data_IF_486065892868
#
_entry.id   IF_486065892868
#
_cell.length_a   1.000
_cell.length_b   1.000
_cell.length_c   1.000
_cell.angle_alpha   90.00
_cell.angle_beta   90.00
_cell.angle_gamma   90.00
#
_symmetry.space_group_name_H-M   'P 1'
#
loop_
_entity.id
_entity.type
_entity.pdbx_description
1 polymer ?
#
# COMPACT_ATOMS: atom_id res chain seq x y z
N UNK A 1 22.95 1.93 2.24
CA UNK A 1 21.67 2.40 1.46
C UNK A 1 22.09 2.78 -0.38
N UNK A 2 20.96 2.42 -0.91
CA UNK A 2 21.06 2.65 -2.17
C UNK A 2 20.66 3.88 -2.77
N UNK A 3 21.08 4.90 -3.03
CA UNK A 3 20.15 5.79 -3.46
C UNK A 3 19.06 5.81 -3.92
N UNK A 4 18.06 6.96 -4.00
CA UNK A 4 16.94 6.96 -4.95
C UNK A 4 17.08 6.70 -6.23
N UNK A 5 17.87 7.06 -6.82
CA UNK A 5 18.57 7.35 -8.12
C UNK A 5 19.17 5.97 -8.61
N UNK A 6 19.93 5.27 -7.54
CA UNK A 6 20.11 3.99 -8.13
C UNK A 6 19.30 3.14 -8.32
N UNK A 7 18.53 3.09 -7.77
CA UNK A 7 17.08 2.35 -7.57
C UNK A 7 16.24 2.20 -9.05
N UNK A 8 16.00 4.03 -9.10
CA UNK A 8 15.18 3.94 -9.97
C UNK A 8 15.95 3.58 -11.31
N UNK A 9 17.43 3.37 -11.18
CA UNK A 9 17.85 3.11 -12.57
C UNK A 9 17.85 1.41 -12.63
N UNK A 10 18.15 0.64 -11.23
CA UNK A 10 17.85 -0.39 -11.34
C UNK A 10 16.53 -1.10 -12.07
N UNK A 11 15.31 -0.11 -11.40
CA UNK A 11 13.80 -0.57 -11.87
C UNK A 11 13.71 -0.09 -13.30
N UNK A 12 14.66 0.84 -13.63
CA UNK A 12 15.07 1.24 -15.49
C UNK A 12 14.98 0.07 -15.91
N UNK A 13 16.48 -0.36 -15.46
CA UNK A 13 17.02 -1.67 -16.63
C UNK A 13 16.52 -3.05 -16.52
N UNK A 14 15.17 -3.17 -15.37
CA UNK A 14 13.91 -4.58 -15.89
C UNK A 14 13.01 -4.26 -16.66
N UNK A 15 12.73 -3.21 -17.20
CA UNK A 15 11.53 -2.53 -17.79
C UNK A 15 11.56 -3.45 -19.14
N UNK A 16 10.90 -3.62 -20.12
CA UNK A 16 10.77 -4.09 -21.42
C UNK A 16 11.44 -2.15 -22.25
N UNK A 17 11.72 -2.64 -23.40
CA UNK A 17 11.97 -1.39 -24.05
C UNK A 17 11.08 -1.49 -25.49
N UNK A 18 10.63 -0.24 -25.85
CA UNK A 18 10.03 -0.51 -27.31
C UNK A 18 11.17 -0.49 -28.21
N UNK A 19 12.10 0.38 -28.32
CA UNK A 19 12.93 0.19 -28.98
C UNK A 19 14.08 0.00 -29.18
N UNK A 20 14.57 -0.54 -27.87
CA UNK A 20 15.92 -0.85 -27.37
C UNK A 20 16.32 0.39 -26.60
N UNK A 21 16.13 1.75 -26.27
CA UNK A 21 16.16 2.26 -25.76
C UNK A 21 15.08 3.24 -24.52
N UNK A 22 13.95 3.16 -24.74
CA UNK A 22 12.76 3.98 -24.25
C UNK A 22 11.84 3.10 -23.99
N UNK A 23 11.07 3.36 -22.89
CA UNK A 23 10.08 2.83 -22.07
C UNK A 23 8.61 3.25 -22.48
N UNK A 24 7.50 2.54 -23.03
CA UNK A 24 6.33 2.98 -23.25
C UNK A 24 5.06 2.77 -22.02
N UNK A 25 5.02 4.20 -21.41
CA UNK A 25 3.44 4.12 -20.52
C UNK A 25 2.54 4.11 -21.07
N UNK A 26 1.53 3.44 -20.75
CA UNK A 26 -0.13 4.09 -21.22
C UNK A 26 -0.66 4.73 -19.86
N UNK A 27 -1.64 5.79 -19.85
CA UNK A 27 -2.57 6.34 -18.36
C UNK A 27 -2.69 4.86 -17.80
N UNK A 28 -2.63 4.06 -18.09
CA UNK A 28 -3.22 3.30 -16.89
C UNK A 28 -2.27 2.03 -16.18
N UNK A 29 -0.68 2.40 -16.88
CA UNK A 29 0.34 2.49 -16.43
C UNK A 29 0.78 3.60 -15.33
N UNK A 30 0.85 4.73 -15.85
CA UNK A 30 0.70 5.73 -14.82
C UNK A 30 0.09 5.84 -13.75
N UNK A 31 -1.54 5.41 -13.48
CA UNK A 31 -2.17 5.18 -12.50
C UNK A 31 -1.84 4.08 -11.68
N UNK A 32 -1.38 2.48 -12.42
CA UNK A 32 -1.01 1.69 -11.63
C UNK A 32 0.24 2.20 -10.50
N UNK A 33 1.37 2.50 -11.00
CA UNK A 33 2.30 3.15 -10.74
C UNK A 33 1.64 4.06 -9.56
N UNK A 34 1.14 4.43 -9.34
CA UNK A 34 0.59 5.45 -7.89
C UNK A 34 -0.17 4.12 -7.49
N UNK A 35 -1.25 3.68 -7.72
CA UNK A 35 -1.87 2.53 -6.74
C UNK A 35 -1.32 1.28 -6.13
N UNK A 36 -0.18 1.16 -6.74
CA UNK A 36 0.74 0.01 -6.23
C UNK A 36 1.22 0.22 -5.21
N UNK A 37 1.45 1.88 -4.89
CA UNK A 37 2.70 1.85 -3.75
C UNK A 37 4.11 2.22 -3.96
N UNK A 38 4.21 2.72 -5.32
CA UNK A 38 5.31 3.30 -6.19
C UNK A 38 5.85 4.14 -5.39
N UNK A 39 4.45 5.18 -5.22
CA UNK A 39 4.45 6.54 -5.34
C UNK A 39 4.25 6.87 -3.76
N UNK A 40 4.98 7.85 -3.06
CA UNK A 40 4.53 8.14 -1.37
C UNK A 40 2.99 9.13 -1.66
N UNK A 41 2.61 8.39 -2.03
CA UNK A 41 0.51 9.20 -1.77
C UNK A 41 0.87 10.04 -0.60
N UNK A 42 1.54 10.36 0.36
CA UNK A 42 1.47 11.30 1.36
C UNK A 42 2.04 12.47 1.39
N UNK A 43 2.71 12.44 0.25
CA UNK A 43 3.95 13.86 -0.18
C UNK A 43 3.11 14.17 -1.67
N UNK A 44 2.36 13.23 -2.21
CA UNK A 44 2.19 13.47 -3.71
C UNK A 44 0.67 12.89 -4.46
N UNK A 45 0.01 13.76 -4.85
CA UNK A 45 -1.85 13.30 -5.15
C UNK A 45 -1.58 12.83 -6.58
N UNK A 46 -2.18 11.79 -7.23
CA UNK A 46 -2.79 11.16 -8.65
C UNK A 46 -2.61 12.40 -9.26
N UNK A 47 -3.38 13.68 -8.81
CA UNK A 47 -3.23 14.68 -10.15
C UNK A 47 -1.46 15.32 -10.43
N UNK A 48 -1.13 15.36 -9.15
CA UNK A 48 0.25 15.66 -8.94
C UNK A 48 1.74 14.93 -9.83
N UNK A 49 1.33 13.72 -9.26
CA UNK A 49 1.69 12.44 -10.35
C UNK A 49 1.64 12.10 -11.73
N UNK A 50 0.33 12.53 -12.41
CA UNK A 50 -0.03 12.80 -13.52
C UNK A 50 0.22 13.78 -14.05
N UNK A 51 0.62 14.94 -13.46
CA UNK A 51 1.24 16.10 -14.17
C UNK A 51 2.58 15.84 -14.17
N UNK A 52 3.41 15.12 -13.70
CA UNK A 52 4.75 15.01 -13.59
C UNK A 52 4.72 14.39 -14.84
N UNK A 53 4.00 13.09 -15.52
CA UNK A 53 4.06 11.94 -16.74
C UNK A 53 3.90 13.67 -17.90
N UNK A 54 2.95 14.18 -17.78
CA UNK A 54 2.77 15.44 -18.94
C UNK A 54 3.94 15.56 -20.24
N UNK A 55 4.68 16.05 -19.35
CA UNK A 55 6.23 16.24 -20.01
C UNK A 55 6.67 15.73 -21.39
N UNK A 56 6.08 14.25 -20.67
CA UNK A 56 7.01 12.94 -21.67
C UNK A 56 5.59 12.61 -22.75
N UNK A 57 4.20 12.95 -22.86
CA UNK A 57 3.20 13.21 -23.57
C UNK A 57 3.22 12.70 -24.89
N UNK A 58 2.92 11.98 -25.48
CA UNK A 58 2.97 12.37 -27.40
C UNK A 58 1.71 12.63 -27.71
N UNK A 59 0.53 12.37 -26.64
CA UNK A 59 -1.33 12.38 -27.27
C UNK A 59 -1.85 12.24 -26.44
N UNK A 60 -1.47 12.34 -25.15
CA UNK A 60 -2.34 12.83 -23.68
C UNK A 60 -2.53 11.51 -23.14
N UNK A 61 -2.25 10.50 -23.83
CA UNK A 61 -2.10 8.98 -22.84
C UNK A 61 -1.32 8.59 -23.09
N UNK A 62 -0.13 8.34 -24.04
CA UNK A 62 1.04 7.44 -24.05
C UNK A 62 2.36 8.94 -24.06
N UNK A 63 3.27 7.86 -22.89
CA UNK A 63 4.12 8.67 -22.13
C UNK A 63 5.64 8.04 -23.05
N UNK A 64 6.52 8.37 -23.40
CA UNK A 64 7.16 8.25 -23.98
C UNK A 64 9.00 8.16 -23.22
N UNK A 65 9.51 7.62 -22.49
CA UNK A 65 10.45 8.00 -21.26
C UNK A 65 11.96 7.03 -21.88
N UNK A 66 13.12 8.36 -21.59
CA UNK A 66 14.57 7.45 -21.21
C UNK A 66 14.57 7.74 -19.99
N UNK A 67 15.97 6.72 -20.09
CA UNK A 67 16.46 6.54 -18.43
C UNK A 67 15.93 7.88 -17.61
N UNK A 68 16.73 8.47 -18.05
CA UNK A 68 17.49 10.21 -17.22
C UNK A 68 15.56 10.82 -17.18
N UNK A 69 14.93 10.94 -18.23
CA UNK A 69 13.40 10.81 -17.61
C UNK A 69 12.62 10.15 -16.52
N UNK A 70 12.78 9.01 -16.43
CA UNK A 70 12.29 8.17 -15.67
C UNK A 70 12.79 8.35 -13.93
N UNK A 71 14.51 8.28 -14.35
CA UNK A 71 15.01 8.89 -13.11
C UNK A 71 14.48 10.28 -12.79
N UNK A 72 13.99 11.19 -13.35
CA UNK A 72 13.37 12.14 -12.76
C UNK A 72 12.62 12.01 -12.24
N UNK A 73 11.79 11.06 -11.95
CA UNK A 73 10.74 11.08 -11.27
C UNK A 73 10.98 10.63 -9.67
N UNK A 74 12.43 9.90 -9.45
CA UNK A 74 12.74 9.19 -7.97
C UNK A 74 12.03 10.20 -7.03
N UNK A 75 11.66 11.50 -7.04
CA UNK A 75 11.39 12.84 -6.42
C UNK A 75 9.81 12.06 -5.41
N UNK A 76 8.97 11.39 -6.63
CA UNK A 76 7.73 11.05 -5.86
C UNK A 76 7.70 9.54 -5.13
N UNK A 77 9.07 8.94 -5.54
CA UNK A 77 8.71 7.64 -5.63
C UNK A 77 8.87 7.26 -3.35
N UNK A 78 7.96 6.56 -3.37
CA UNK A 78 8.10 5.92 -1.93
C UNK A 78 9.32 5.19 -1.41
N UNK A 79 9.98 5.98 -0.39
CA UNK A 79 11.36 5.74 0.20
C UNK A 79 11.16 5.31 0.96
N UNK A 80 9.88 5.07 1.79
CA UNK A 80 9.66 4.35 3.13
C UNK A 80 10.48 2.70 3.08
N UNK A 81 10.78 2.44 4.64
CA UNK A 81 10.80 0.99 5.08
C UNK A 81 9.77 0.37 4.74
N UNK A 82 9.36 -0.45 4.18
CA UNK A 82 8.27 -1.76 3.78
C UNK A 82 8.54 -2.59 4.81
N UNK A 83 7.18 -2.21 6.05
CA UNK A 83 7.46 -2.77 7.33
C UNK A 83 6.95 -4.23 7.33
N UNK A 84 6.69 -4.97 8.71
CA UNK A 84 6.37 -6.08 8.67
C UNK A 84 4.43 -5.97 8.66
N UNK A 85 3.76 -6.55 7.52
CA UNK A 85 2.44 -6.50 7.47
C UNK A 85 1.54 -6.76 8.90
N UNK A 86 1.28 -5.83 9.11
CA UNK A 86 0.36 -5.34 10.31
C UNK A 86 -0.83 -6.64 10.15
N UNK A 87 -0.87 -7.84 11.25
CA UNK A 87 -1.76 -8.96 11.40
C UNK A 87 -3.08 -8.69 12.42
N UNK A 88 -4.50 -8.53 12.48
CA UNK A 88 -4.80 -8.52 13.55
C UNK A 88 -5.24 -9.33 14.63
N UNK A 89 -5.08 -10.73 13.95
CA UNK A 89 -4.84 -12.23 14.79
C UNK A 89 -3.98 -11.77 15.78
N UNK A 90 -2.66 -11.09 15.56
CA UNK A 90 -1.94 -11.12 16.57
C UNK A 90 -2.34 -10.34 18.23
N UNK A 91 -3.32 -9.36 17.95
CA UNK A 91 -4.03 -8.64 18.99
C UNK A 91 -4.32 -9.70 20.22
N UNK A 92 -3.99 -8.98 21.34
CA UNK A 92 -4.56 -9.30 22.56
C UNK A 92 -6.23 -9.45 22.46
N UNK A 93 -6.41 -10.61 22.92
CA UNK A 93 -8.10 -11.06 23.42
C UNK A 93 -8.59 -10.56 24.56
N UNK A 94 -9.77 -9.70 24.60
CA UNK A 94 -10.65 -9.12 25.79
C UNK A 94 -11.68 -7.51 24.92
N UNK A 95 -11.55 -7.09 26.14
CA UNK A 95 -11.88 -5.90 26.76
C UNK A 95 -10.98 -4.23 25.98
N UNK A 96 -11.33 -3.35 25.34
CA UNK A 96 -10.68 -2.89 25.03
C UNK A 96 -11.13 -1.81 24.93
N UNK A 97 -10.28 0.01 25.19
CA UNK A 97 -11.30 0.84 25.37
C UNK A 97 -11.41 1.46 24.10
N UNK A 98 -12.19 2.53 23.82
CA UNK A 98 -12.06 3.39 22.77
C UNK A 98 -10.62 4.16 22.43
N UNK A 99 -9.72 4.81 23.48
CA UNK A 99 -8.58 5.39 23.12
C UNK A 99 -7.36 4.15 22.69
N UNK A 100 -8.10 3.03 23.03
CA UNK A 100 -7.19 2.25 22.32
C UNK A 100 -7.24 1.60 21.73
N UNK A 101 -8.57 1.81 21.06
CA UNK A 101 -8.52 1.67 19.65
C UNK A 101 -8.73 2.01 18.58
N UNK A 102 -8.61 3.20 18.93
CA UNK A 102 -8.30 4.97 18.20
C UNK A 102 -6.35 4.76 18.21
N UNK A 103 -5.90 4.58 18.70
CA UNK A 103 -4.74 4.35 18.69
C UNK A 103 -3.88 3.19 17.87
N UNK A 104 -4.77 2.01 17.52
CA UNK A 104 -4.82 1.08 17.16
C UNK A 104 -5.05 1.36 15.47
N UNK A 105 -5.93 2.27 15.69
CA UNK A 105 -6.51 2.40 14.10
C UNK A 105 -5.45 3.66 13.52
N UNK A 106 -4.93 4.46 13.85
CA UNK A 106 -4.35 5.46 13.56
C UNK A 106 -2.63 4.82 13.47
N UNK A 107 -2.08 3.78 14.46
CA UNK A 107 -0.87 3.23 14.12
C UNK A 107 -0.95 2.09 13.25
N UNK A 108 -2.01 1.29 12.85
CA UNK A 108 -1.50 0.23 12.71
C UNK A 108 -2.87 -0.16 11.17
N UNK A 109 -3.82 0.17 11.40
CA UNK A 109 -4.99 -0.05 10.43
C UNK A 109 -4.24 1.16 9.47
N UNK A 110 -4.96 2.34 9.59
CA UNK A 110 -4.94 3.63 8.72
C UNK A 110 -3.54 3.51 7.57
N UNK A 111 -2.36 2.77 8.10
CA UNK A 111 -0.96 2.74 6.92
C UNK A 111 -1.23 1.71 6.49
N UNK A 112 -1.98 0.74 6.72
CA UNK A 112 -2.45 -0.95 5.89
C UNK A 112 -3.57 -0.73 5.24
N UNK A 113 -4.41 -0.36 5.65
CA UNK A 113 -5.94 0.07 5.04
C UNK A 113 -6.20 1.47 4.12
N UNK A 114 -7.31 1.54 2.90
CA UNK A 114 -7.65 2.75 2.51
C UNK A 114 -8.98 2.90 3.89
N UNK A 115 -9.85 2.38 4.70
CA UNK A 115 -10.52 2.46 5.21
C UNK A 115 -10.45 3.67 6.27
N UNK A 116 -11.42 4.50 6.24
CA UNK A 116 -11.73 5.59 7.00
C UNK A 116 -11.80 4.97 8.35
N UNK A 117 -11.76 6.67 9.36
CA UNK A 117 -11.84 6.04 10.70
C UNK A 117 -13.74 6.03 10.94
N UNK A 118 -14.82 6.11 10.50
CA UNK A 118 -15.62 6.32 10.43
C UNK A 118 -16.00 4.89 10.33
N UNK A 119 -15.65 4.38 8.81
CA UNK A 119 -16.28 2.92 8.67
C UNK A 119 -15.51 1.66 9.45
N UNK A 120 -14.77 2.13 9.94
CA UNK A 120 -13.70 1.34 11.20
C UNK A 120 -14.63 0.76 12.22
N UNK A 121 -15.11 2.32 12.97
CA UNK A 121 -15.90 2.62 14.08
C UNK A 121 -17.59 1.98 13.98
N UNK A 122 -17.94 1.91 12.66
CA UNK A 122 -19.09 1.01 11.98
C UNK A 122 -18.75 -0.33 12.26
N UNK A 123 -17.74 -0.73 11.69
CA UNK A 123 -17.35 -2.25 11.54
C UNK A 123 -17.31 -2.96 13.38
N UNK A 124 -16.47 -1.83 14.19
CA UNK A 124 -16.32 -2.23 15.47
C UNK A 124 -17.73 -2.62 16.34
N UNK A 125 -18.45 -1.45 15.88
CA UNK A 125 -19.74 -1.28 16.89
C UNK A 125 -20.65 -2.41 16.12
N UNK A 126 -20.86 -2.67 15.02
CA UNK A 126 -21.76 -3.82 14.37
C UNK A 126 -21.49 -4.98 14.93
N UNK A 127 -19.67 -5.56 15.66
CA UNK A 127 -19.19 -6.71 15.89
C UNK A 127 -19.44 -6.86 17.63
N UNK A 128 -20.13 -5.58 18.04
CA UNK A 128 -20.62 -5.63 19.58
C UNK A 128 -22.23 -6.87 19.46
N UNK A 129 -22.01 -7.67 20.72
CA UNK A 129 -23.04 -8.36 20.87
C UNK A 129 -24.59 -7.43 21.44
N UNK A 130 -25.96 -7.57 20.66
CA UNK A 130 -26.03 -6.81 20.82
C UNK A 130 -27.20 -7.15 22.27
N UNK A 131 -26.83 -7.56 23.35
CA UNK A 131 -27.78 -8.16 24.49
C UNK A 131 -27.54 -6.76 25.50
N UNK A 132 -28.45 -6.47 25.64
CA UNK A 132 -28.52 -5.49 26.56
C UNK A 132 -27.88 -6.48 27.88
N UNK A 133 -26.91 -4.91 28.96
CA UNK A 133 -26.32 -5.24 29.75
C UNK A 133 -25.14 -5.44 29.56
N UNK A 134 -23.95 -4.16 29.11
CA UNK A 134 -22.87 -4.25 29.94
C UNK A 134 -22.79 -3.06 30.26
N UNK A 135 -22.56 -2.91 31.34
CA UNK A 135 -21.88 -1.59 32.00
C UNK A 135 -20.68 -1.63 31.78
N UNK A 136 -19.80 -1.89 30.68
CA UNK A 136 -18.67 -1.86 30.38
C UNK A 136 -18.14 -0.94 29.15
N UNK A 137 -17.20 -0.13 30.10
CA UNK A 137 -16.76 1.03 29.19
C UNK A 137 -15.98 0.35 27.81
N UNK A 138 -16.08 -0.60 27.06
CA UNK A 138 -14.89 -1.08 26.53
C UNK A 138 -15.65 -1.69 25.39
N UNK A 139 -14.87 -1.92 24.30
CA UNK A 139 -15.47 -3.31 23.23
C UNK A 139 -14.53 -4.15 22.96
N UNK A 140 -15.02 -5.63 23.05
CA UNK A 140 -14.96 -7.40 22.92
C UNK A 140 -14.20 -7.37 21.58
N UNK A 141 -12.93 -6.87 21.63
CA UNK A 141 -12.32 -8.03 20.49
C UNK A 141 -11.81 -9.82 20.79
N UNK A 142 -12.45 -10.32 19.71
CA UNK A 142 -12.56 -12.15 20.25
C UNK A 142 -11.88 -12.11 18.82
N UNK A 143 -11.49 -13.34 18.58
CA UNK A 143 -11.47 -13.79 17.32
C UNK A 143 -11.92 -13.89 16.08
N UNK A 144 -13.25 -14.11 16.23
CA UNK A 144 -14.16 -13.71 15.01
C UNK A 144 -13.55 -11.90 14.78
N UNK A 145 -13.62 -11.20 15.68
CA UNK A 145 -13.70 -9.57 15.08
C UNK A 145 -12.27 -9.71 14.75
N UNK A 146 -10.92 -10.36 14.91
CA UNK A 146 -9.96 -9.85 14.30
C UNK A 146 -9.85 -10.57 12.98
N UNK A 147 -10.39 -11.56 12.43
CA UNK A 147 -10.61 -11.85 11.39
C UNK A 147 -11.78 -11.43 10.60
N UNK A 148 -12.42 -11.09 10.93
CA UNK A 148 -13.42 -10.05 10.02
C UNK A 148 -12.45 -8.97 9.61
N UNK A 149 -11.77 -7.95 10.68
CA UNK A 149 -11.05 -6.75 10.91
C UNK A 149 -9.75 -7.16 9.29
N UNK A 150 -9.60 -8.39 9.64
CA UNK A 150 -7.95 -8.68 8.26
C UNK A 150 -8.72 -8.36 7.23
N UNK A 151 -9.63 -9.75 7.33
CA UNK A 151 -10.61 -9.63 5.43
C UNK A 151 -11.16 -8.09 5.87
N UNK A 152 -11.11 -7.75 6.42
CA UNK A 152 -11.76 -6.10 5.86
C UNK A 152 -10.49 -5.35 5.55
N UNK A 153 -9.88 -5.27 6.20
CA UNK A 153 -8.34 -4.73 5.56
C UNK A 153 -7.58 -5.02 4.06
N UNK A 154 -8.01 -6.33 4.15
CA UNK A 154 -7.27 -7.30 2.74
C UNK A 154 -8.09 -6.88 1.87
N UNK A 155 -9.35 -6.54 1.89
CA UNK A 155 -10.95 -6.02 1.37
C UNK A 155 -9.80 -4.40 0.11
N UNK A 156 -9.87 -3.22 1.33
CA UNK A 156 -9.32 -2.44 0.71
C UNK A 156 -7.90 -1.66 1.48
N UNK A 157 -6.89 -2.51 0.80
CA UNK A 157 -5.40 -2.44 1.03
C UNK A 157 -5.14 -0.95 0.86
N UNK A 158 -4.24 -0.26 1.71
CA UNK A 158 -3.88 1.03 1.39
C UNK A 158 -2.79 0.99 0.05
N UNK A 159 -1.87 2.24 -0.87
CA UNK A 159 -1.18 1.95 -1.73
C UNK A 159 -0.03 0.78 -1.11
N UNK A 160 0.26 1.71 -0.10
CA UNK A 160 1.68 0.73 0.77
C UNK A 160 1.33 -0.77 1.17
N UNK A 161 0.21 -1.43 1.74
CA UNK A 161 -0.20 -2.41 1.80
C UNK A 161 0.23 -3.34 0.64
N UNK A 162 -0.29 -2.58 -0.48
CA UNK A 162 -0.05 -3.42 -2.20
C UNK A 162 1.32 -3.66 -2.35
N UNK A 163 2.03 -2.58 -1.80
CA UNK A 163 4.01 -2.51 -2.40
C UNK A 163 4.19 -3.85 -1.45
N UNK A 164 3.92 -4.15 0.06
CA UNK A 164 4.24 -4.87 0.92
C UNK A 164 3.89 -6.18 0.38
N UNK A 165 2.54 -6.25 0.08
CA UNK A 165 2.39 -7.60 -0.60
C UNK A 165 3.08 -7.81 -1.93
N UNK A 166 3.27 -7.10 -2.84
CA UNK A 166 4.00 -7.06 -3.80
C UNK A 166 5.64 -7.88 -3.67
N UNK A 167 6.30 -7.03 -2.90
CA UNK A 167 7.30 -7.25 -2.73
C UNK A 167 7.71 -8.95 -1.87
N UNK A 168 6.73 -8.91 -0.81
CA UNK A 168 6.61 -10.17 -0.38
C UNK A 168 6.47 -11.46 -1.69
N UNK A 169 5.35 -11.39 -2.00
CA UNK A 169 5.40 -12.29 -3.26
C UNK A 169 6.85 -12.61 -4.10
N UNK A 170 7.04 -11.35 -4.42
CA UNK A 170 8.68 -11.73 -5.32
C UNK A 170 9.68 -12.08 -4.16
N UNK A 171 9.59 -12.05 -2.98
CA UNK A 171 10.64 -12.42 -2.41
C UNK A 171 10.54 -13.77 -2.37
N UNK A 172 9.25 -14.69 -1.68
CA UNK A 172 8.76 -15.66 -2.12
C UNK A 172 9.11 -16.60 -3.22
N UNK A 173 8.66 -15.87 -4.30
CA UNK A 173 9.22 -16.57 -5.85
C UNK A 173 10.77 -16.50 -5.93
N UNK A 174 11.07 -15.78 -5.64
CA UNK A 174 12.78 -15.97 -6.13
C UNK A 174 13.12 -16.92 -4.75
N UNK A 175 13.33 -17.07 -4.02
CA UNK A 175 13.48 -18.67 -3.00
C UNK A 175 12.93 -19.76 -3.75
N UNK A 176 11.93 -19.37 -3.94
CA UNK A 176 11.40 -21.22 -4.41
C UNK A 176 12.09 -21.00 -5.92
N UNK A 177 12.30 -20.42 -6.49
CA UNK A 177 13.14 -20.57 -7.67
C UNK A 177 14.72 -20.87 -7.14
N UNK A 178 15.20 -20.20 -6.51
CA UNK A 178 16.59 -21.10 -5.81
C UNK A 178 16.92 -22.26 -5.01
N UNK A 179 15.49 -22.72 -4.87
CA UNK A 179 15.54 -24.17 -4.45
C UNK A 179 15.24 -25.32 -5.44
N UNK A 180 15.25 -24.32 -7.17
CA UNK A 180 15.46 -25.38 -7.91
C UNK A 180 16.59 -25.31 -8.16
N UNK A 181 17.72 -26.10 -8.01
CA UNK A 181 19.40 -26.42 -8.26
C UNK A 181 19.73 -27.72 -7.59
#
# INVERSE_FOLDING_TARGET
MSSSKEVMEHIWATMKKADGKNVVFKQADVDYLYYSGFVDEKRCTIEDWQKAFMPFSQDGKTFVMNQQQFASLAPFRYEGVVKEIFDPIKLRDGIWTKEQLRMLFERSIKPCSAISEEVFWKFIEGCQPKNDASEQDGFFLDKGVKVGLREFMEQFPSNRRRLEKTVRQVACKKIQRGQKT
#
